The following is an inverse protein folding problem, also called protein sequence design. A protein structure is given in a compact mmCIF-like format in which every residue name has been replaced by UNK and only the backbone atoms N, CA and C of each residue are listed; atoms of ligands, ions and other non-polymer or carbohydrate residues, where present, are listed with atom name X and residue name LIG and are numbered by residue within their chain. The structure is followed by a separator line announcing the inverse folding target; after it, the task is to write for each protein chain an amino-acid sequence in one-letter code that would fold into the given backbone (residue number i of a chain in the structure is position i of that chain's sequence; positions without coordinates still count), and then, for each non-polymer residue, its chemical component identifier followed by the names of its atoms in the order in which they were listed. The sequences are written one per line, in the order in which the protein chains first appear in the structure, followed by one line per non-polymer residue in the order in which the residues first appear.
data_IF_115851855740
#
_entry.id   IF_115851855740
#
_cell.length_a   1.000
_cell.length_b   1.000
_cell.length_c   1.000
_cell.angle_alpha   90.00
_cell.angle_beta   90.00
_cell.angle_gamma   90.00
#
_symmetry.space_group_name_H-M   'P 1'
#
loop_
_entity.id
_entity.type
_entity.pdbx_description
1 polymer ?
#
# COMPACT_ATOMS: atom_id res chain seq x y z
N UNK A 1 2.44 17.23 18.31
CA UNK A 1 2.26 19.00 18.09
C UNK A 1 1.61 18.63 16.85
N UNK A 2 2.91 18.40 16.39
CA UNK A 2 3.23 18.40 14.70
C UNK A 2 1.96 16.98 13.90
N UNK A 3 1.98 16.02 14.27
CA UNK A 3 0.73 15.23 13.90
C UNK A 3 -0.38 15.75 13.80
N UNK A 4 -0.47 16.37 15.18
CA UNK A 4 -2.23 17.21 15.25
C UNK A 4 -1.95 18.46 14.79
N UNK A 5 -1.02 18.68 14.17
CA UNK A 5 -1.13 20.31 13.50
C UNK A 5 -1.49 19.60 12.36
N UNK A 6 -1.09 19.20 11.35
CA UNK A 6 -1.27 17.91 9.95
C UNK A 6 -3.36 17.85 10.34
N UNK A 7 -3.11 17.09 11.29
CA UNK A 7 -4.63 16.74 11.22
C UNK A 7 -5.74 17.94 11.13
N UNK A 8 -5.43 18.57 11.92
CA UNK A 8 -6.46 19.64 12.10
C UNK A 8 -6.35 20.54 10.76
N UNK A 9 -5.05 21.01 10.27
CA UNK A 9 -5.05 21.74 8.63
C UNK A 9 -5.49 21.02 7.57
N UNK A 10 -5.70 19.61 7.83
CA UNK A 10 -6.15 18.95 6.52
C UNK A 10 -7.89 18.89 7.24
N UNK A 11 -8.35 18.67 8.15
CA UNK A 11 -9.69 18.66 8.53
C UNK A 11 -10.37 19.89 8.10
N UNK A 12 -9.61 21.08 8.31
CA UNK A 12 -10.18 22.31 7.83
C UNK A 12 -10.15 22.73 6.91
N UNK A 13 -9.15 22.29 5.66
CA UNK A 13 -8.99 22.37 4.25
C UNK A 13 -9.64 21.68 3.51
N UNK A 14 -9.83 20.16 4.11
CA UNK A 14 -10.29 19.28 3.81
C UNK A 14 -11.74 18.70 3.78
N UNK A 15 -12.40 19.25 4.68
CA UNK A 15 -13.74 18.54 5.07
C UNK A 15 -14.80 17.41 4.71
N UNK A 16 -15.02 16.50 5.28
CA UNK A 16 -15.33 15.18 4.52
C UNK A 16 -16.42 15.13 5.90
N UNK A 17 -18.10 15.11 4.33
CA UNK A 17 -18.79 14.73 4.68
C UNK A 17 -19.34 13.69 5.34
N UNK A 18 -19.76 13.33 6.93
CA UNK A 18 -20.22 12.27 7.56
C UNK A 18 -21.35 12.04 6.49
N UNK A 19 -21.67 10.43 6.05
CA UNK A 19 -22.35 9.87 5.14
C UNK A 19 -23.74 10.06 5.23
N UNK A 20 -24.70 9.82 4.35
CA UNK A 20 -26.30 10.24 3.60
C UNK A 20 -26.61 9.82 5.49
N UNK A 21 -27.53 10.54 5.51
CA UNK A 21 -28.57 10.12 6.77
C UNK A 21 -29.36 9.06 6.09
N UNK A 22 -29.85 7.54 7.06
CA UNK A 22 -30.35 6.35 6.53
C UNK A 22 -31.99 7.19 6.53
N UNK A 23 -32.60 6.55 5.32
CA UNK A 23 -34.05 6.69 5.19
C UNK A 23 -34.57 5.56 5.21
N UNK A 24 -35.72 4.84 5.65
CA UNK A 24 -36.47 3.92 5.57
C UNK A 24 -37.02 3.40 4.19
N UNK A 25 -37.44 4.48 3.62
CA UNK A 25 -37.90 4.35 3.05
C UNK A 25 -37.51 5.17 1.09
N UNK A 26 -36.42 5.29 1.10
CA UNK A 26 -35.40 5.51 0.13
C UNK A 26 -34.58 4.66 -0.36
N UNK A 27 -34.14 4.36 -1.75
CA UNK A 27 -33.22 3.61 -2.42
C UNK A 27 -31.91 3.69 -1.66
N UNK A 28 -31.59 2.65 -1.13
CA UNK A 28 -29.70 3.18 -0.71
C UNK A 28 -28.68 3.67 -1.43
N UNK A 29 -28.53 4.66 -1.60
CA UNK A 29 -27.47 5.57 -2.11
C UNK A 29 -26.15 4.74 -2.26
N UNK A 30 -25.22 4.71 -2.96
CA UNK A 30 -24.16 4.56 -3.00
C UNK A 30 -23.10 5.35 -1.69
N UNK A 31 -22.36 4.55 -0.81
CA UNK A 31 -22.07 5.29 0.25
C UNK A 31 -21.21 4.33 0.01
N UNK A 32 -19.85 4.87 0.48
CA UNK A 32 -18.44 4.99 0.35
C UNK A 32 -18.37 4.30 2.19
N UNK A 33 -17.78 2.89 2.44
CA UNK A 33 -16.79 3.21 3.75
C UNK A 33 -15.98 3.65 3.75
N UNK A 34 -15.55 3.94 5.50
CA UNK A 34 -13.94 4.68 5.76
C UNK A 34 -13.07 4.12 4.43
N UNK A 35 -12.21 4.45 4.16
CA UNK A 35 -10.87 3.67 3.68
C UNK A 35 -9.98 2.46 3.86
N UNK A 36 -10.42 2.06 5.30
CA UNK A 36 -9.70 1.20 5.50
C UNK A 36 -10.76 0.29 5.77
N UNK A 37 -11.94 0.27 5.73
CA UNK A 37 -13.10 -0.96 5.11
C UNK A 37 -13.43 -0.65 3.61
N UNK A 38 -12.83 0.06 2.84
CA UNK A 38 -13.06 0.24 1.52
C UNK A 38 -12.56 -1.69 0.75
N UNK A 39 -11.76 -1.80 1.48
CA UNK A 39 -11.00 -2.87 0.94
C UNK A 39 -12.23 -4.31 1.39
N UNK A 40 -12.68 -4.44 2.38
CA UNK A 40 -14.01 -5.29 2.48
C UNK A 40 -15.09 -5.15 1.34
N UNK A 41 -15.25 -3.75 1.01
CA UNK A 41 -16.45 -3.29 0.31
C UNK A 41 -16.50 -3.78 -0.87
N UNK A 42 -15.00 -4.00 -1.61
CA UNK A 42 -14.46 -4.30 -2.75
C UNK A 42 -14.95 -5.81 -2.79
N UNK A 43 -14.79 -6.71 -1.59
CA UNK A 43 -15.07 -8.27 -1.97
C UNK A 43 -16.47 -8.23 -1.76
N UNK A 44 -17.54 -7.31 -1.48
CA UNK A 44 -18.54 -7.23 -1.04
C UNK A 44 -19.37 -7.26 -2.51
N UNK A 45 -18.94 -6.39 -3.39
CA UNK A 45 -18.86 -6.11 -4.73
C UNK A 45 -19.23 -7.44 -5.87
N UNK A 46 -18.08 -8.33 -5.73
CA UNK A 46 -17.93 -9.22 -6.26
C UNK A 46 -18.96 -9.99 -6.69
N UNK A 47 -19.22 -9.74 -7.95
CA UNK A 47 -19.87 -10.85 -8.38
C UNK A 47 -20.24 -12.51 -7.92
N UNK A 48 -21.39 -13.43 -7.66
CA UNK A 48 -21.52 -14.24 -7.18
C UNK A 48 -20.47 -14.60 -5.83
N UNK A 49 -19.99 -13.85 -5.46
CA UNK A 49 -19.38 -14.14 -3.59
C UNK A 49 -20.62 -14.02 -2.89
N UNK A 50 -20.88 -14.86 -1.95
CA UNK A 50 -21.63 -14.76 -0.82
C UNK A 50 -21.06 -13.59 0.28
N UNK A 51 -22.28 -12.91 0.81
CA UNK A 51 -21.66 -11.85 1.07
C UNK A 51 -20.97 -11.86 2.85
N UNK A 52 -21.33 -12.75 3.37
CA UNK A 52 -20.74 -13.48 4.61
C UNK A 52 -19.29 -14.37 4.19
N UNK A 53 -19.55 -14.67 2.90
CA UNK A 53 -17.74 -15.35 2.79
C UNK A 53 -17.08 -13.83 2.59
N UNK A 54 -17.49 -12.77 1.53
CA UNK A 54 -16.65 -11.58 1.70
C UNK A 54 -16.56 -10.62 2.91
N UNK A 55 -17.14 -10.56 3.98
CA UNK A 55 -17.37 -9.60 4.99
C UNK A 55 -17.34 -10.13 5.91
N UNK A 56 -17.11 -11.71 6.63
CA UNK A 56 -16.41 -12.18 7.71
C UNK A 56 -15.44 -13.01 7.13
N UNK A 57 -15.67 -14.32 6.26
CA UNK A 57 -14.51 -15.31 5.94
C UNK A 57 -13.14 -14.79 5.77
N UNK A 58 -13.18 -14.22 4.65
CA UNK A 58 -12.08 -13.59 3.99
C UNK A 58 -11.57 -12.52 4.58
N UNK A 59 -12.22 -11.67 5.52
CA UNK A 59 -11.09 -10.68 6.49
C UNK A 59 -10.37 -11.75 7.74
N UNK A 60 -11.34 -12.53 8.63
CA UNK A 60 -11.02 -13.41 9.02
C UNK A 60 -10.00 -14.07 9.09
N UNK A 61 -9.77 -14.79 7.69
CA UNK A 61 -8.62 -15.53 6.93
C UNK A 61 -7.49 -14.37 6.81
N UNK A 62 -7.49 -13.51 6.47
CA UNK A 62 -6.27 -12.43 6.63
C UNK A 62 -5.63 -12.18 8.09
N UNK A 63 -6.87 -12.11 8.85
CA UNK A 63 -6.49 -11.58 10.28
C UNK A 63 -5.32 -12.72 11.18
N UNK A 64 -6.24 -14.35 10.56
CA UNK A 64 -5.66 -15.26 11.25
C UNK A 64 -3.59 -15.67 10.16
N UNK A 65 -3.95 -15.61 9.09
CA UNK A 65 -2.78 -15.62 8.40
C UNK A 65 -1.71 -14.34 9.16
N UNK A 66 -1.91 -13.50 9.39
CA UNK A 66 -0.86 -12.08 9.61
C UNK A 66 -0.53 -13.05 11.45
N UNK A 67 -1.52 -13.70 12.33
CA UNK A 67 -1.33 -14.02 13.69
C UNK A 67 -0.63 -15.09 13.29
N UNK A 68 -0.62 -15.89 12.46
CA UNK A 68 0.28 -17.05 12.45
C UNK A 68 1.39 -17.04 11.62
N UNK A 69 1.92 -16.07 10.90
CA UNK A 69 3.39 -15.44 10.19
C UNK A 69 4.35 -15.65 11.57
N UNK A 70 4.38 -15.51 12.56
CA UNK A 70 5.57 -15.42 13.16
C UNK A 70 5.70 -16.57 13.67
N UNK A 71 4.82 -17.40 13.77
CA UNK A 71 5.30 -19.68 14.04
C UNK A 71 6.05 -19.81 12.73
N UNK A 72 5.89 -18.99 11.43
CA UNK A 72 6.70 -19.81 10.47
C UNK A 72 7.60 -18.50 10.16
N UNK A 73 7.93 -17.74 10.48
CA UNK A 73 9.09 -16.55 10.46
C UNK A 73 9.76 -17.11 11.75
N UNK A 74 10.34 -18.25 12.03
CA UNK A 74 11.25 -18.42 13.09
C UNK A 74 12.97 -18.07 12.77
N UNK A 75 13.43 -17.27 11.80
CA UNK A 75 14.43 -17.22 11.78
C UNK A 75 15.59 -16.54 12.63
N UNK A 76 16.59 -16.49 12.58
CA UNK A 76 17.59 -15.84 13.76
C UNK A 76 17.59 -14.80 13.46
N UNK A 77 18.04 -14.60 12.15
CA UNK A 77 18.63 -13.31 11.38
C UNK A 77 17.43 -12.35 11.40
N UNK A 78 17.59 -11.24 11.74
CA UNK A 78 16.94 -9.70 11.71
C UNK A 78 16.27 -8.47 10.68
N UNK A 79 17.77 -9.06 10.02
CA UNK A 79 17.66 -8.37 8.28
C UNK A 79 16.92 -8.07 7.58
N UNK A 80 16.03 -7.67 6.79
CA UNK A 80 15.10 -8.20 6.14
C UNK A 80 16.31 -8.57 5.00
N UNK A 81 17.00 -7.90 4.38
CA UNK A 81 18.10 -8.58 3.43
C UNK A 81 17.86 -9.94 3.40
N UNK A 82 18.10 -10.86 4.98
CA UNK A 82 18.82 -11.84 4.71
C UNK A 82 17.33 -13.06 4.84
N UNK A 83 16.33 -12.20 5.14
CA UNK A 83 14.87 -12.80 4.98
C UNK A 83 13.87 -12.91 3.52
N UNK A 84 14.67 -12.82 2.01
CA UNK A 84 13.86 -12.61 0.78
C UNK A 84 12.40 -12.96 0.66
N UNK A 85 12.06 -14.42 1.23
CA UNK A 85 10.93 -14.75 1.22
C UNK A 85 9.93 -14.14 2.45
N UNK A 86 10.06 -14.04 3.26
CA UNK A 86 8.96 -12.83 4.44
C UNK A 86 9.45 -11.70 3.85
N UNK A 87 10.39 -11.11 3.73
CA UNK A 87 10.20 -9.77 2.75
C UNK A 87 8.53 -9.02 1.68
N UNK A 88 9.01 -10.18 0.67
CA UNK A 88 8.47 -10.13 -0.58
C UNK A 88 7.42 -10.46 -0.61
N UNK A 89 7.03 -11.43 0.86
CA UNK A 89 5.47 -12.04 0.93
C UNK A 89 5.06 -10.86 1.66
N UNK A 90 5.54 -10.13 2.29
CA UNK A 90 4.80 -8.97 3.38
C UNK A 90 4.54 -7.50 2.41
N UNK A 91 5.78 -7.28 1.60
CA UNK A 91 5.36 -5.79 0.31
C UNK A 91 4.04 -6.31 -0.63
N UNK A 92 4.64 -7.69 -0.91
CA UNK A 92 3.39 -8.48 -1.97
C UNK A 92 1.67 -7.68 -1.21
N UNK A 93 1.62 -8.09 0.21
CA UNK A 93 0.35 -8.47 0.92
C UNK A 93 -0.23 -6.96 1.56
N UNK A 94 1.41 -5.92 1.17
CA UNK A 94 0.69 -4.81 1.57
C UNK A 94 0.32 -3.89 0.22
N UNK A 95 0.75 -4.47 -0.82
CA UNK A 95 0.28 -4.15 -2.55
C UNK A 95 -1.10 -4.88 -2.32
N UNK A 96 -1.66 -5.96 -1.96
CA UNK A 96 -2.87 -6.56 -2.08
C UNK A 96 -3.50 -4.97 -1.53
N UNK A 97 -3.34 -5.03 -0.18
CA UNK A 97 -4.58 -4.39 0.72
C UNK A 97 -4.46 -2.91 -0.77
N UNK A 98 -3.48 -2.35 -0.49
CA UNK A 98 -3.61 -1.16 -1.92
C UNK A 98 -4.39 -1.44 -2.50
N UNK A 99 -4.52 -2.24 -3.65
CA UNK A 99 -5.09 -2.50 -4.69
C UNK A 99 -6.72 -2.96 -4.55
N UNK A 100 -6.85 -4.03 -3.48
CA UNK A 100 -8.25 -4.33 -3.07
C UNK A 100 -8.66 -2.89 -2.48
N UNK A 101 -8.23 -1.76 -1.89
CA UNK A 101 -8.88 -0.91 -1.63
C UNK A 101 -9.41 0.15 -2.78
N UNK A 102 -8.13 0.35 -3.96
CA UNK A 102 -8.69 0.84 -5.01
C UNK A 102 -9.48 0.31 -5.48
N UNK A 103 -10.10 -1.03 -5.44
CA UNK A 103 -10.89 -1.38 -6.69
C UNK A 103 -12.35 -0.80 -5.48
N UNK A 104 -12.45 -0.67 -4.41
CA UNK A 104 -13.64 -0.40 -3.79
C UNK A 104 -13.95 0.68 -3.76
N UNK A 105 -12.96 1.64 -4.05
CA UNK A 105 -13.63 3.23 -4.99
C UNK A 105 -13.90 3.34 -6.52
N UNK A 106 -13.32 2.18 -7.47
CA UNK A 106 -14.11 2.50 -8.46
C UNK A 106 -15.22 1.11 -8.88
N UNK A 107 -15.75 1.65 -10.22
CA UNK A 107 -16.68 0.89 -11.32
C UNK A 107 -16.24 -0.85 -11.17
N UNK A 108 -17.26 -1.71 -11.92
CA UNK A 108 -16.59 -2.44 -12.72
C UNK A 108 -15.43 -2.49 -13.88
N UNK A 109 -15.03 -1.10 -13.70
CA UNK A 109 -13.78 -1.23 -14.60
C UNK A 109 -12.92 -0.19 -13.55
N UNK A 110 -11.54 -0.95 -13.37
CA UNK A 110 -11.20 -0.26 -12.34
C UNK A 110 -10.25 0.69 -12.92
N UNK A 111 -10.62 1.61 -13.74
CA UNK A 111 -9.77 2.67 -14.55
C UNK A 111 -11.05 4.04 -14.17
N UNK A 112 -12.35 3.88 -14.30
CA UNK A 112 -13.62 4.48 -13.93
C UNK A 112 -13.92 5.23 -12.55
N UNK A 113 -14.78 5.90 -12.89
CA UNK A 113 -15.29 6.56 -11.76
C UNK A 113 -16.03 5.01 -10.98
N UNK A 114 -16.72 5.39 -9.86
CA UNK A 114 -18.08 4.28 -9.42
C UNK A 114 -19.15 6.22 -9.46
N UNK A 115 -19.79 5.93 -10.22
CA UNK A 115 -21.22 7.59 -10.35
C UNK A 115 -22.46 6.94 -10.15
N UNK A 116 -22.51 5.07 -10.45
CA UNK A 116 -24.11 4.68 -10.82
C UNK A 116 -24.06 3.33 -9.91
N UNK A 117 -25.51 3.12 -9.76
CA UNK A 117 -25.74 1.81 -9.04
C UNK A 117 -25.18 0.62 -10.48
N UNK A 118 -25.43 0.46 -11.16
CA UNK A 118 -25.28 -0.17 -12.34
C UNK A 118 -23.62 -0.36 -12.66
N UNK A 119 -22.64 0.49 -11.96
CA UNK A 119 -21.19 -0.43 -12.18
C UNK A 119 -21.25 -0.74 -10.60
N UNK A 120 -21.63 -0.63 -9.86
CA UNK A 120 -21.69 -1.68 -8.16
C UNK A 120 -20.79 -3.06 -8.37
N UNK A 121 -21.65 -3.90 -9.72
CA UNK A 121 -20.92 -5.60 -10.08
C UNK A 121 -19.52 -5.54 -10.20
N UNK A 122 -19.18 -6.10 -9.41
CA UNK A 122 -17.44 -6.34 -9.78
C UNK A 122 -17.33 -7.68 -10.27
N UNK A 123 -16.82 -7.85 -11.74
CA UNK A 123 -15.98 -9.01 -12.56
C UNK A 123 -15.04 -9.93 -11.70
N UNK A 124 -15.75 -10.78 -11.32
CA UNK A 124 -15.05 -11.93 -10.19
C UNK A 124 -13.84 -12.24 -11.07
N UNK A 125 -13.48 -12.28 -12.40
CA UNK A 125 -12.20 -12.79 -13.38
C UNK A 125 -11.12 -11.62 -13.27
N UNK A 126 -11.89 -10.57 -13.49
CA UNK A 126 -10.88 -9.25 -13.75
C UNK A 126 -10.66 -8.79 -12.57
N UNK A 127 -11.49 -8.80 -11.20
CA UNK A 127 -10.82 -8.75 -10.30
C UNK A 127 -9.24 -9.60 -9.11
N UNK A 128 -10.04 -11.06 -9.38
CA UNK A 128 -9.07 -12.14 -8.93
C UNK A 128 -7.91 -11.95 -10.00
N UNK A 129 -7.89 -11.91 -11.64
CA UNK A 129 -6.78 -11.57 -12.35
C UNK A 129 -6.10 -10.65 -11.95
N UNK A 130 -6.64 -9.65 -11.29
CA UNK A 130 -5.49 -8.32 -11.01
C UNK A 130 -4.99 -8.51 -9.68
N UNK A 131 -5.23 -9.28 -8.60
CA UNK A 131 -4.76 -9.50 -7.68
C UNK A 131 -4.16 -10.34 -7.84
N UNK A 132 -4.22 -11.79 -8.58
CA UNK A 132 -2.90 -12.38 -8.58
C UNK A 132 -1.69 -12.05 -9.62
N UNK A 133 -1.98 -11.11 -10.30
CA UNK A 133 -1.04 -10.77 -10.92
C UNK A 133 -0.28 -9.79 -10.25
N UNK A 134 -1.31 -8.73 -9.69
CA UNK A 134 -0.67 -7.78 -8.96
C UNK A 134 0.60 -8.53 -7.72
N UNK A 135 -0.37 -9.56 -7.17
CA UNK A 135 0.78 -9.76 -5.81
C UNK A 135 1.88 -11.16 -6.62
N UNK A 136 1.97 -11.37 -7.60
CA UNK A 136 3.04 -11.89 -8.05
C UNK A 136 4.06 -11.05 -9.02
N UNK A 137 3.83 -10.21 -9.18
CA UNK A 137 4.79 -9.17 -9.59
C UNK A 137 5.60 -8.67 -8.37
N UNK A 138 4.69 -7.91 -7.92
CA UNK A 138 5.09 -7.58 -6.06
C UNK A 138 6.19 -8.67 -5.59
N UNK A 139 5.95 -9.86 -5.42
CA UNK A 139 6.45 -10.41 -4.62
C UNK A 139 7.80 -11.32 -5.48
N UNK A 140 7.47 -11.34 -6.85
CA UNK A 140 8.38 -11.68 -8.04
C UNK A 140 9.84 -10.96 -8.02
N UNK A 141 9.51 -9.56 -8.11
CA UNK A 141 10.09 -8.33 -8.20
C UNK A 141 10.75 -8.36 -6.66
N UNK A 142 10.31 -8.20 -5.58
CA UNK A 142 10.88 -7.71 -4.32
C UNK A 142 12.09 -9.03 -3.27
N UNK A 143 11.27 -9.97 -4.23
CA UNK A 143 12.55 -11.49 -4.10
C UNK A 143 13.42 -11.09 -4.79
N UNK A 144 12.83 -11.16 -6.16
CA UNK A 144 14.61 -11.14 -7.24
C UNK A 144 15.25 -10.00 -6.33
N UNK A 145 14.79 -8.43 -6.07
CA UNK A 145 15.42 -7.42 -5.82
C UNK A 145 16.39 -7.80 -4.74
N UNK A 146 15.55 -8.27 -3.58
CA UNK A 146 16.43 -8.99 -1.99
C UNK A 146 17.50 -9.66 -2.40
N UNK A 147 17.41 -10.81 -3.24
CA UNK A 147 17.97 -11.80 -3.32
C UNK A 147 19.30 -10.94 -4.14
N UNK A 148 19.28 -10.57 -5.54
CA UNK A 148 20.08 -9.97 -6.11
C UNK A 148 20.94 -8.65 -5.51
N UNK A 149 20.09 -7.83 -4.28
CA UNK A 149 21.28 -7.44 -3.22
C UNK A 149 22.23 -7.87 -2.14
N UNK A 150 21.40 -8.84 -1.47
CA UNK A 150 22.30 -10.20 -1.28
C UNK A 150 23.23 -10.71 -1.66
N UNK A 151 23.45 -10.84 -3.13
CA UNK A 151 24.22 -11.18 -3.78
C UNK A 151 25.45 -10.54 -4.08
N UNK A 152 25.09 -8.88 -4.20
CA UNK A 152 26.54 -7.62 -4.35
C UNK A 152 26.68 -7.70 -2.92
N UNK A 153 26.05 -7.81 -1.80
CA UNK A 153 26.49 -7.19 -0.06
C UNK A 153 27.50 -8.84 0.23
N UNK A 154 27.24 -10.02 -0.41
CA UNK A 154 27.96 -11.27 0.03
C UNK A 154 29.21 -11.25 -1.00
N UNK A 155 29.63 -10.57 -2.33
CA UNK A 155 31.00 -10.15 -2.99
C UNK A 155 31.41 -9.27 -2.21
N UNK A 156 30.68 -8.03 -1.77
CA UNK A 156 31.70 -7.52 -1.02
C UNK A 156 31.94 -7.57 -0.09
N UNK A 157 31.48 -8.59 1.25
CA UNK A 157 32.11 -9.31 1.87
C UNK A 157 33.36 -10.11 1.82
N UNK A 158 33.15 -10.65 1.07
CA UNK A 158 34.19 -11.71 -0.04
C UNK A 158 35.37 -10.75 -0.57
N UNK A 159 35.49 -10.03 -0.90
CA UNK A 159 36.64 -9.21 -1.82
C UNK A 159 37.15 -8.41 -0.39
N UNK A 160 36.60 -8.26 0.77
CA UNK A 160 37.14 -7.85 1.73
C UNK A 160 38.13 -9.12 2.60
N UNK A 161 39.34 -8.73 2.75
CA UNK A 161 40.32 -9.89 3.43
C UNK A 161 38.99 -9.68 4.60
N UNK A 162 39.15 -11.38 5.81
CA UNK A 162 38.83 -11.14 6.82
C UNK A 162 39.25 -10.25 7.67
N UNK A 163 38.20 -9.36 7.68
CA UNK A 163 38.93 -8.33 8.88
C UNK A 163 37.98 -9.01 10.58
N UNK A 164 39.66 -8.90 11.25
CA UNK A 164 38.34 -9.54 12.65
C UNK A 164 37.30 -9.18 13.02
N UNK A 165 36.59 -9.82 13.51
CA UNK A 165 35.03 -9.35 13.71
C UNK A 165 34.92 -7.83 14.49
N UNK A 166 34.97 -7.03 14.05
CA UNK A 166 34.69 -5.59 14.30
C UNK A 166 33.33 -5.08 13.85
N UNK A 167 32.27 -5.05 14.45
CA UNK A 167 31.07 -4.12 13.72
C UNK A 167 30.92 -4.12 12.51
N UNK A 168 30.42 -4.78 11.21
CA UNK A 168 30.56 -4.00 10.06
C UNK A 168 29.83 -3.05 10.50
N UNK A 169 29.98 -2.05 9.60
CA UNK A 169 29.16 -0.78 9.05
C UNK A 169 27.76 -0.97 8.90
N UNK A 170 26.20 -0.73 9.47
CA UNK A 170 25.09 -1.23 8.58
C UNK A 170 25.68 -0.74 7.58
N UNK A 171 24.89 -1.39 6.68
CA UNK A 171 25.23 -0.88 4.91
C UNK A 171 24.35 0.55 4.50
N UNK A 172 24.94 1.67 3.79
CA UNK A 172 24.92 2.85 3.55
C UNK A 172 23.98 2.34 2.15
N UNK A 173 23.20 3.13 2.00
CA UNK A 173 22.90 3.19 0.01
C UNK A 173 23.57 4.04 -0.40
N UNK A 174 24.29 4.03 -1.35
CA UNK A 174 24.70 4.72 -2.58
C UNK A 174 24.29 6.01 -3.10
N UNK A 175 25.02 7.15 -3.03
CA UNK A 175 24.67 8.63 -3.66
C UNK A 175 23.26 8.30 -4.78
N UNK A 176 23.71 7.42 -5.98
CA UNK A 176 23.11 6.99 -6.94
C UNK A 176 21.44 6.11 -6.44
N UNK A 177 21.69 5.56 -5.35
CA UNK A 177 20.63 4.99 -5.04
C UNK A 177 19.39 5.84 -4.09
N UNK A 178 20.45 6.61 -3.39
CA UNK A 178 19.38 7.56 -3.02
C UNK A 178 18.79 8.54 -3.37
N UNK A 179 19.15 9.43 -4.92
CA UNK A 179 18.97 10.00 -5.60
C UNK A 179 17.94 9.47 -6.65
N UNK A 180 18.02 8.14 -6.99
CA UNK A 180 16.76 7.55 -7.53
C UNK A 180 16.01 6.87 -6.74
N UNK A 181 16.24 6.61 -5.48
CA UNK A 181 14.77 6.95 -4.61
C UNK A 181 14.16 7.93 -4.68
N UNK A 182 14.39 8.96 -4.14
CA UNK A 182 13.83 10.47 -3.51
C UNK A 182 13.36 11.07 -5.32
N UNK A 183 14.39 10.98 -6.27
CA UNK A 183 13.25 10.94 -7.62
C UNK A 183 11.70 10.54 -7.91
N UNK A 184 12.37 9.12 -7.81
CA UNK A 184 10.94 8.10 -7.74
C UNK A 184 9.94 8.23 -6.86
N UNK A 185 10.19 8.65 -5.35
CA UNK A 185 8.90 9.43 -4.74
C UNK A 185 8.47 11.02 -5.09
N UNK A 186 9.74 11.51 -5.20
CA UNK A 186 8.92 13.02 -5.78
C UNK A 186 8.08 12.73 -7.42
N UNK A 187 8.67 11.41 -8.46
CA UNK A 187 7.67 11.20 -9.62
C UNK A 187 6.13 10.79 -9.04
N UNK A 188 6.32 9.90 -8.09
CA UNK A 188 5.10 9.31 -7.22
C UNK A 188 4.06 10.72 -6.82
N UNK A 189 4.98 11.31 -6.14
CA UNK A 189 4.20 12.64 -5.78
C UNK A 189 3.35 13.64 -6.33
N UNK A 190 4.10 13.99 -7.22
CA UNK A 190 3.55 14.64 -8.35
C UNK A 190 2.62 13.83 -9.00
N UNK A 191 2.54 12.79 -9.54
CA UNK A 191 1.72 11.67 -9.68
C UNK A 191 0.07 11.73 -8.81
N UNK A 192 0.55 11.51 -7.77
CA UNK A 192 -0.39 11.03 -6.50
C UNK A 192 -1.42 13.31 -6.02
N UNK A 193 -0.18 14.01 -6.28
CA UNK A 193 -0.94 15.25 -6.55
C UNK A 193 -1.80 15.26 -8.03
N UNK A 194 -1.60 15.23 -8.85
CA UNK A 194 -2.33 15.43 -9.99
C UNK A 194 -3.56 14.50 -10.21
N UNK A 195 -3.70 13.34 -9.52
CA UNK A 195 -4.43 12.04 -9.20
C UNK A 195 -5.64 12.80 -8.28
N UNK A 196 -4.81 13.96 -6.62
CA UNK A 196 -6.14 14.32 -6.15
C UNK A 196 -6.46 15.37 -6.28
N UNK A 197 -5.96 16.22 -7.59
CA UNK A 197 -7.12 16.86 -8.13
C UNK A 197 -8.05 16.54 -9.32
N UNK A 198 -7.70 15.59 -10.11
CA UNK A 198 -8.74 14.66 -10.72
C UNK A 198 -10.04 14.32 -10.21
N UNK A 199 -9.24 13.89 -8.79
CA UNK A 199 -10.27 13.27 -7.83
C UNK A 199 -11.32 14.04 -7.23
N UNK A 200 -11.07 15.63 -7.15
CA UNK A 200 -12.11 16.81 -6.73
C UNK A 200 -12.65 16.79 -7.87
N UNK A 201 -12.15 17.39 -9.04
CA UNK A 201 -12.80 17.68 -10.03
C UNK A 201 -14.03 16.81 -10.62
N UNK A 202 -14.10 15.06 -9.82
CA UNK A 202 -14.91 14.70 -10.05
C UNK A 202 -15.81 14.19 -8.84
N UNK A 203 -15.98 14.96 -7.95
CA UNK A 203 -16.49 14.95 -6.27
C UNK A 203 -16.08 13.17 -5.62
N UNK A 204 -14.79 12.78 -6.09
CA UNK A 204 -14.42 11.60 -5.25
C UNK A 204 -13.92 11.79 -4.06
N UNK A 205 -14.79 12.59 -3.02
CA UNK A 205 -13.88 12.76 -2.09
C UNK A 205 -13.31 12.04 -1.15
N UNK A 206 -13.66 11.25 -0.80
CA UNK A 206 -13.11 9.55 -0.14
C UNK A 206 -11.76 9.00 -0.41
N UNK A 207 -11.72 8.83 -2.45
CA UNK A 207 -11.11 8.70 -2.87
C UNK A 207 -9.58 9.72 -2.91
N UNK A 208 -10.03 10.71 -2.98
CA UNK A 208 -9.13 11.89 -2.60
C UNK A 208 -8.18 12.02 -1.52
N UNK A 209 -9.20 11.50 -0.40
CA UNK A 209 -8.81 11.30 0.55
C UNK A 209 -7.57 10.12 1.08
N UNK A 210 -7.92 9.05 0.44
CA UNK A 210 -7.28 8.06 0.10
C UNK A 210 -5.37 9.10 0.03
N UNK A 211 -5.75 9.44 -1.22
CA UNK A 211 -4.74 9.65 -2.07
C UNK A 211 -3.69 10.95 -1.26
N UNK A 212 -4.30 11.74 -0.54
CA UNK A 212 -3.75 12.73 0.46
C UNK A 212 -2.82 11.74 1.28
N UNK A 213 -3.29 11.07 1.77
CA UNK A 213 -2.76 9.76 2.99
C UNK A 213 -1.62 9.49 2.13
N UNK A 214 -1.72 8.79 0.88
CA UNK A 214 -0.57 8.17 0.56
C UNK A 214 0.60 9.36 0.52
N UNK A 215 0.46 10.46 -0.46
CA UNK A 215 1.00 11.55 -0.18
C UNK A 215 1.88 12.02 0.99
N UNK A 216 1.35 12.12 1.82
CA UNK A 216 2.13 12.37 3.30
C UNK A 216 2.89 11.31 4.13
N UNK A 217 2.53 9.57 3.17
CA UNK A 217 3.20 8.42 3.40
C UNK A 217 4.85 9.26 2.34
N UNK A 218 4.23 9.42 0.96
CA UNK A 218 5.53 9.21 0.35
C UNK A 218 6.80 10.73 0.70
N UNK A 219 5.81 11.37 1.29
CA UNK A 219 6.74 12.71 1.56
C UNK A 219 7.04 12.60 2.83
N UNK A 220 6.78 11.64 3.57
CA UNK A 220 7.72 11.21 5.05
C UNK A 220 8.66 10.30 4.89
N UNK A 221 8.65 9.25 3.42
CA UNK A 221 9.39 8.44 3.29
C UNK A 221 10.52 9.27 2.41
N UNK A 222 10.20 10.19 1.43
CA UNK A 222 11.21 11.06 1.00
C UNK A 222 11.83 12.70 1.89
N UNK A 223 11.16 12.58 2.99
CA UNK A 223 12.48 13.55 4.18
C UNK A 223 12.77 12.48 5.00
N UNK A 224 12.49 11.27 5.26
CA UNK A 224 13.07 10.56 5.96
C UNK A 224 14.69 9.72 5.37
N UNK A 225 14.62 9.74 3.99
CA UNK A 225 15.78 8.91 2.97
C UNK A 225 16.88 9.91 2.98
N UNK A 226 15.96 11.53 2.83
CA UNK A 226 16.56 12.78 2.61
C UNK A 226 17.58 13.17 4.17
N UNK A 227 17.36 13.20 5.15
CA UNK A 227 17.56 13.43 6.63
C UNK A 227 18.53 11.90 6.76
N UNK A 228 18.35 10.48 6.41
CA UNK A 228 19.05 9.64 6.58
C UNK A 228 20.38 9.72 5.69
N UNK A 229 20.31 10.24 4.44
CA UNK A 229 21.19 10.49 3.62
C UNK A 229 22.06 11.11 4.47
N UNK A 230 21.92 12.45 4.69
CA UNK A 230 22.89 13.75 4.82
C UNK A 230 23.67 13.58 6.40
N UNK A 231 23.09 12.16 7.37
CA UNK A 231 23.62 11.73 8.32
C UNK A 231 25.00 10.98 7.97
N UNK A 232 24.89 10.43 7.03
CA UNK A 232 26.39 9.54 6.36
C UNK A 232 27.05 10.03 5.78
N UNK A 233 26.99 11.20 5.73
CA UNK A 233 28.48 11.87 5.40
C UNK A 233 28.90 12.29 6.45
#
# INVERSE_FOLDING_TARGET
SAITGIILVMGGLFPVEVGVKYIPNLPTQITFPEWYFTSLYAFIRVQHLDPFIAGAIIPAIFVLVFLIVPFFDRGKKIAMLDRPFWVALGVAALGQIALVTVWGFRAANPFEALTGEGQLVIDPTLFGSSLLLASALAYGFVYVYVRWRRSKLDALRAAKKPIPYRKVPPYILSKGEIYSLLGGLLLLQAFLDFSIFRAFLFSLQNFALLEIGMVFIAFAATVHIYRVSTHLK
#
